data_IF_529227907670
#
_entry.id   IF_529227907670
#
_cell.length_a   1.000
_cell.length_b   1.000
_cell.length_c   1.000
_cell.angle_alpha   90.00
_cell.angle_beta   90.00
_cell.angle_gamma   90.00
#
_symmetry.space_group_name_H-M   'P 1'
#
loop_
_entity.id
_entity.type
_entity.pdbx_description
1 polymer ?
#
# COMPACT_ATOMS: atom_id res chain seq x y z
N UNK A 1 -22.58 22.43 -14.25
CA UNK A 1 -21.46 21.66 -13.66
C UNK A 1 -21.56 20.36 -14.31
N UNK A 2 -20.15 19.90 -14.88
CA UNK A 2 -20.12 18.99 -15.70
C UNK A 2 -20.04 17.54 -14.40
N UNK A 3 -20.53 16.80 -14.43
CA UNK A 3 -20.46 15.52 -13.30
C UNK A 3 -19.62 14.96 -13.94
N UNK A 4 -18.02 14.77 -13.58
CA UNK A 4 -17.33 13.36 -14.17
C UNK A 4 -17.53 12.49 -13.73
N UNK A 5 -18.29 11.81 -14.31
CA UNK A 5 -18.49 10.49 -13.97
C UNK A 5 -17.57 9.43 -14.28
N UNK A 6 -16.45 9.31 -13.11
CA UNK A 6 -15.01 8.37 -13.36
C UNK A 6 -15.77 7.27 -13.41
N UNK A 7 -15.97 6.53 -14.23
CA UNK A 7 -16.31 4.80 -14.46
C UNK A 7 -14.92 4.51 -13.78
N UNK A 8 -14.79 3.72 -12.89
CA UNK A 8 -13.53 3.18 -12.94
C UNK A 8 -12.62 1.88 -14.09
N UNK A 9 -11.48 2.87 -14.53
CA UNK A 9 -10.55 2.26 -16.00
C UNK A 9 -10.51 0.47 -15.80
N UNK A 10 -10.95 0.08 -14.68
CA UNK A 10 -10.23 -1.66 -14.58
C UNK A 10 -11.68 -1.83 -14.31
N UNK A 11 -11.85 -3.34 -14.66
CA UNK A 11 -12.62 -4.25 -14.38
C UNK A 11 -12.90 -4.78 -13.09
N UNK A 12 -11.56 -4.51 -12.24
CA UNK A 12 -11.12 -5.23 -11.16
C UNK A 12 -10.36 -4.17 -9.96
N UNK A 13 -11.23 -3.59 -8.89
CA UNK A 13 -11.13 -2.87 -7.92
C UNK A 13 -11.30 -2.53 -6.70
N UNK A 14 -9.63 -2.41 -6.02
CA UNK A 14 -9.32 -3.26 -4.76
C UNK A 14 -10.37 -2.16 -3.74
N UNK A 15 -11.06 -3.59 -2.85
CA UNK A 15 -12.32 -2.60 -1.78
C UNK A 15 -11.67 -2.87 -0.13
N UNK A 16 -10.99 -1.68 0.38
CA UNK A 16 -10.84 -1.92 1.64
C UNK A 16 -11.93 -1.63 2.15
N UNK A 17 -12.24 -2.42 3.60
CA UNK A 17 -13.05 -2.63 4.39
C UNK A 17 -12.71 -2.02 5.92
N UNK A 18 -13.46 -1.12 6.38
CA UNK A 18 -12.86 -0.45 7.62
C UNK A 18 -14.06 -0.41 8.43
N UNK A 19 -14.16 0.12 9.69
CA UNK A 19 -15.40 0.02 10.36
C UNK A 19 -16.15 1.48 10.45
N UNK A 20 -15.24 2.32 10.86
CA UNK A 20 -15.84 4.07 10.27
C UNK A 20 -14.77 4.88 9.56
N UNK A 21 -13.54 4.36 9.41
CA UNK A 21 -12.22 5.20 8.83
C UNK A 21 -11.92 5.35 7.46
N UNK A 22 -13.20 4.88 6.86
CA UNK A 22 -12.77 5.04 5.29
C UNK A 22 -12.01 6.34 4.33
N UNK A 23 -12.85 7.25 5.00
CA UNK A 23 -12.36 8.84 4.53
C UNK A 23 -11.18 8.72 5.14
N UNK A 24 -10.91 9.01 6.31
CA UNK A 24 -9.52 9.59 6.88
C UNK A 24 -8.56 7.97 5.99
N UNK A 25 -8.59 6.97 6.17
CA UNK A 25 -7.91 6.18 5.22
C UNK A 25 -7.59 6.57 3.66
N UNK A 26 -8.70 7.21 3.07
CA UNK A 26 -8.45 7.79 1.94
C UNK A 26 -7.57 8.91 1.77
N UNK A 27 -7.93 10.01 2.69
CA UNK A 27 -6.86 11.41 2.32
C UNK A 27 -5.95 10.70 3.14
N UNK A 28 -4.93 9.70 3.77
CA UNK A 28 -3.60 9.39 4.17
C UNK A 28 -3.15 8.99 3.23
N UNK A 29 -3.93 8.22 2.24
CA UNK A 29 -2.84 7.86 1.15
C UNK A 29 -2.70 8.59 -0.16
N UNK A 30 -4.00 9.46 -0.39
CA UNK A 30 -3.87 10.26 -1.59
C UNK A 30 -2.92 11.68 -0.97
N UNK A 31 -2.52 11.72 0.49
CA UNK A 31 -1.53 12.74 0.79
C UNK A 31 -0.65 11.91 0.60
N UNK A 32 0.12 10.99 0.51
CA UNK A 32 1.23 10.07 0.71
C UNK A 32 1.74 10.19 -1.36
N UNK A 33 0.80 9.38 -1.84
CA UNK A 33 0.96 8.83 -3.19
C UNK A 33 1.20 9.80 -3.77
N UNK A 34 2.03 10.02 -5.04
CA UNK A 34 1.86 11.09 -6.37
C UNK A 34 0.66 10.74 -7.61
N UNK A 35 0.39 11.32 -7.99
CA UNK A 35 -0.61 10.83 -9.35
C UNK A 35 -1.90 10.33 -8.34
N UNK A 36 -1.94 10.67 -7.04
CA UNK A 36 -2.95 10.40 -6.55
C UNK A 36 -4.49 11.54 -6.00
N UNK A 37 -6.08 11.13 -5.97
CA UNK A 37 -6.72 11.88 -5.81
C UNK A 37 -8.17 11.05 -4.97
N UNK A 38 -8.75 11.80 -4.09
CA UNK A 38 -10.38 11.38 -3.67
C UNK A 38 -11.37 11.91 -4.95
N UNK A 39 -11.48 10.63 -5.48
CA UNK A 39 -13.11 10.93 -6.93
C UNK A 39 -14.15 11.23 -6.59
N UNK A 40 -14.66 10.52 -5.22
CA UNK A 40 -16.01 10.74 -4.68
C UNK A 40 -16.29 10.02 -3.22
N UNK A 41 -17.37 10.70 -2.40
CA UNK A 41 -17.56 10.14 -1.34
C UNK A 41 -18.96 9.86 -1.32
N UNK A 42 -19.28 9.11 -0.70
CA UNK A 42 -20.99 8.46 -0.93
C UNK A 42 -21.41 8.61 0.58
N UNK A 43 -22.69 8.48 0.80
CA UNK A 43 -23.29 8.40 2.58
C UNK A 43 -24.08 7.78 2.22
N UNK A 44 -24.30 6.82 3.85
CA UNK A 44 -25.29 6.09 4.45
C UNK A 44 -26.90 6.65 3.78
N UNK A 45 -27.50 6.27 2.86
CA UNK A 45 -29.09 6.49 3.17
C UNK A 45 -30.00 6.23 4.69
N UNK A 46 -31.35 6.35 4.61
CA UNK A 46 -32.12 5.78 5.71
C UNK A 46 -32.07 4.65 5.67
N UNK A 47 -32.79 4.09 4.33
CA UNK A 47 -32.31 2.37 4.05
C UNK A 47 -31.13 1.37 4.41
N UNK A 48 -30.05 2.50 4.64
CA UNK A 48 -28.78 1.62 4.94
C UNK A 48 -28.33 0.80 6.13
N UNK A 49 -27.21 0.06 6.85
CA UNK A 49 -27.00 -0.77 7.76
C UNK A 49 -26.68 0.10 8.52
N UNK A 50 -26.22 1.18 8.32
CA UNK A 50 -25.19 1.88 9.08
C UNK A 50 -26.14 3.73 9.07
N UNK A 51 -25.92 4.71 10.16
CA UNK A 51 -26.56 5.51 10.54
C UNK A 51 -26.58 6.26 9.38
N UNK A 52 -28.02 6.99 8.89
CA UNK A 52 -27.95 7.85 7.89
C UNK A 52 -27.03 9.28 7.74
N UNK A 53 -26.27 9.37 7.01
CA UNK A 53 -25.50 10.68 6.78
C UNK A 53 -23.92 10.22 7.10
N UNK A 54 -23.52 8.98 7.66
CA UNK A 54 -22.13 8.37 7.57
C UNK A 54 -21.84 8.37 6.64
N UNK A 55 -20.44 8.49 6.25
CA UNK A 55 -19.76 8.33 4.87
C UNK A 55 -19.63 6.47 4.84
N UNK A 56 -20.35 6.15 3.51
CA UNK A 56 -20.41 4.58 3.30
C UNK A 56 -19.33 4.14 2.62
N UNK A 57 -18.93 4.91 1.76
CA UNK A 57 -17.96 4.58 0.86
C UNK A 57 -17.12 5.58 -0.04
N UNK A 58 -16.13 5.59 0.12
CA UNK A 58 -14.52 6.77 -0.77
C UNK A 58 -13.82 6.24 -1.69
N UNK A 59 -14.58 6.67 -3.29
CA UNK A 59 -13.66 5.96 -3.97
C UNK A 59 -12.39 6.62 -4.33
N UNK A 60 -11.16 6.55 -4.56
CA UNK A 60 -10.18 7.16 -4.74
C UNK A 60 -8.90 6.78 -5.43
N UNK A 61 -8.15 7.09 -6.20
CA UNK A 61 -6.81 6.86 -7.11
C UNK A 61 -5.78 6.94 -6.28
N UNK A 62 -4.77 6.33 -6.10
CA UNK A 62 -3.07 5.94 -6.13
C UNK A 62 -2.34 5.70 -7.10
N UNK A 63 -1.91 6.73 -7.37
CA UNK A 63 -0.91 6.46 -8.50
C UNK A 63 -1.33 5.86 -9.88
N UNK A 64 -2.75 5.93 -9.93
CA UNK A 64 -3.19 5.65 -11.44
C UNK A 64 -3.99 4.89 -11.00
N UNK A 65 -3.91 4.06 -10.25
CA UNK A 65 -4.81 2.93 -9.54
C UNK A 65 -6.36 3.41 -8.64
N UNK A 66 -6.84 2.34 -9.05
CA UNK A 66 -8.71 2.82 -8.52
C UNK A 66 -8.07 2.08 -7.15
N UNK A 67 -9.23 2.14 -6.14
CA UNK A 67 -9.80 2.28 -4.92
C UNK A 67 -10.78 2.46 -4.53
N UNK A 68 -11.31 1.98 -3.85
CA UNK A 68 -12.41 1.67 -2.73
C UNK A 68 -12.14 1.26 -1.36
N UNK A 69 -12.79 2.82 -0.53
CA UNK A 69 -12.63 2.44 0.73
C UNK A 69 -14.05 2.04 1.22
N UNK A 70 -14.12 1.19 2.03
CA UNK A 70 -16.07 1.11 2.67
C UNK A 70 -15.98 1.61 4.20
N UNK A 71 -16.84 2.03 4.78
CA UNK A 71 -16.91 1.78 6.09
C UNK A 71 -18.58 0.79 6.15
N UNK A 72 -17.87 -0.65 6.34
CA UNK A 72 -19.01 -1.55 6.55
C UNK A 72 -19.03 -1.76 7.55
N UNK A 73 -18.08 -1.80 9.04
CA UNK A 73 -18.66 -1.74 10.01
C UNK A 73 -17.56 -2.90 10.57
N UNK A 74 -17.55 -3.02 12.05
CA UNK A 74 -16.38 -4.20 12.73
C UNK A 74 -16.61 -5.01 12.83
N UNK A 75 -17.08 -5.99 11.60
CA UNK A 75 -16.99 -7.53 11.51
C UNK A 75 -16.01 -8.10 10.51
N UNK A 76 -15.29 -7.48 9.76
CA UNK A 76 -14.00 -7.28 9.51
C UNK A 76 -13.05 -7.03 9.68
N UNK A 77 -11.51 -7.42 9.84
CA UNK A 77 -10.64 -6.99 10.28
C UNK A 77 -9.47 -7.31 9.12
N UNK A 78 -8.85 -6.17 8.13
CA UNK A 78 -7.68 -6.08 7.70
C UNK A 78 -6.68 -6.75 8.31
N UNK A 79 -6.11 -7.86 7.56
CA UNK A 79 -4.93 -8.83 7.99
C UNK A 79 -3.48 -8.13 6.76
N UNK A 80 -2.52 -9.35 6.69
CA UNK A 80 -1.23 -9.49 6.28
C UNK A 80 -1.67 -10.58 5.15
N UNK A 81 -2.70 -11.08 4.72
CA UNK A 81 -3.11 -12.07 3.80
C UNK A 81 -3.32 -11.09 2.30
N UNK A 82 -3.54 -9.63 2.36
CA UNK A 82 -3.09 -8.90 1.11
C UNK A 82 -2.62 -8.23 1.66
N UNK A 83 -1.25 -7.44 0.81
CA UNK A 83 -0.59 -6.25 0.49
C UNK A 83 -0.45 -5.39 -0.80
N UNK A 84 0.15 -4.37 -0.52
CA UNK A 84 0.17 -3.39 -1.62
C UNK A 84 1.39 -3.48 -1.71
N UNK A 85 1.96 -3.83 -2.88
CA UNK A 85 3.71 -3.32 -3.29
C UNK A 85 3.77 -2.22 -3.53
N UNK A 86 4.76 -1.99 -3.04
CA UNK A 86 5.06 0.38 -3.63
C UNK A 86 6.65 -0.42 -3.89
N UNK A 87 6.83 -0.17 -5.33
CA UNK A 87 7.62 -0.09 -6.15
C UNK A 87 8.68 1.34 -6.38
N UNK A 88 9.88 0.86 -5.21
CA UNK A 88 10.74 2.00 -5.39
C UNK A 88 12.27 2.12 -6.35
N UNK A 89 11.87 3.39 -7.09
CA UNK A 89 13.31 3.33 -7.89
C UNK A 89 14.20 3.65 -7.32
N UNK A 90 14.68 4.34 -5.84
CA UNK A 90 15.66 4.59 -5.16
C UNK A 90 15.80 4.60 -3.72
N UNK A 91 16.85 4.92 -3.19
CA UNK A 91 16.69 4.63 -1.51
C UNK A 91 15.81 5.31 -1.03
N UNK A 92 15.69 7.02 -1.75
CA UNK A 92 14.70 8.49 -0.84
C UNK A 92 13.51 7.64 -1.50
N UNK A 93 12.81 7.17 -2.21
CA UNK A 93 11.07 6.60 -2.44
C UNK A 93 11.60 5.05 -0.98
N UNK A 94 12.47 4.25 -1.03
CA UNK A 94 12.02 3.70 0.09
C UNK A 94 12.19 4.48 1.37
N UNK A 95 12.67 5.39 1.77
CA UNK A 95 12.94 5.68 3.11
C UNK A 95 11.87 7.06 3.07
N UNK A 96 10.87 7.51 2.11
CA UNK A 96 9.84 8.29 2.01
C UNK A 96 8.81 7.63 2.51
N UNK A 97 8.58 6.37 1.48
CA UNK A 97 7.23 6.06 1.95
C UNK A 97 7.59 4.66 2.70
N UNK A 98 8.49 4.25 3.47
CA UNK A 98 8.37 3.65 5.01
C UNK A 98 8.11 4.00 5.81
N UNK A 99 8.77 5.88 6.29
CA UNK A 99 8.79 6.69 6.79
C UNK A 99 7.26 7.22 7.24
N UNK A 100 6.23 7.50 6.03
CA UNK A 100 4.97 8.15 5.81
C UNK A 100 4.07 7.09 6.48
N UNK A 101 4.31 5.47 5.89
CA UNK A 101 2.86 5.03 5.76
C UNK A 101 3.41 3.86 6.89
N UNK A 102 4.31 3.94 7.77
CA UNK A 102 4.83 3.48 9.37
C UNK A 102 4.33 4.56 9.94
N UNK A 103 3.85 5.55 10.16
CA UNK A 103 3.73 6.56 10.95
C UNK A 103 2.18 6.52 11.48
N UNK A 104 2.93 5.68 13.36
CA UNK A 104 1.31 5.55 13.55
C UNK A 104 0.64 4.23 13.50
N UNK A 105 1.67 3.49 12.88
CA UNK A 105 1.56 2.03 12.37
C UNK A 105 2.57 0.70 13.20
N UNK A 106 2.70 -0.40 12.31
CA UNK A 106 3.96 -1.02 12.91
C UNK A 106 4.92 -1.29 11.56
N UNK A 107 6.17 -1.16 12.02
CA UNK A 107 7.49 -1.89 11.38
C UNK A 107 7.68 -3.41 11.19
N UNK A 108 7.78 -3.81 10.05
CA UNK A 108 8.07 -6.00 10.03
C UNK A 108 9.36 -5.74 9.44
N UNK A 109 9.26 -7.24 8.66
CA UNK A 109 10.58 -7.58 7.81
C UNK A 109 10.40 -7.42 6.34
N UNK A 110 11.84 -7.23 5.95
CA UNK A 110 11.88 -7.77 4.92
C UNK A 110 10.86 -6.31 3.92
N UNK A 111 10.88 -5.40 4.31
CA UNK A 111 10.25 -4.42 3.58
C UNK A 111 8.83 -4.55 3.80
N UNK A 112 8.32 -5.12 5.04
CA UNK A 112 6.73 -5.02 5.14
C UNK A 112 6.44 -4.33 6.23
N UNK A 113 5.32 -3.79 6.29
CA UNK A 113 4.86 -2.72 7.37
C UNK A 113 3.12 -2.66 7.36
N UNK A 114 2.63 -2.36 8.91
CA UNK A 114 1.05 -2.30 8.80
C UNK A 114 1.04 -0.90 9.31
N UNK A 115 0.01 -0.18 8.65
CA UNK A 115 0.05 1.26 8.75
C UNK A 115 -1.38 1.55 9.84
N UNK A 116 -1.27 2.59 10.18
CA UNK A 116 -2.02 2.81 11.45
C UNK A 116 -3.84 2.69 10.67
N UNK A 117 -4.22 2.56 10.01
CA UNK A 117 -5.68 1.35 9.53
C UNK A 117 -5.40 0.12 9.46
N UNK A 118 -4.71 -0.14 9.68
CA UNK A 118 -4.32 -1.88 9.58
C UNK A 118 -4.20 -2.75 8.01
N UNK A 119 -4.19 -1.67 7.30
CA UNK A 119 -3.21 -2.27 5.32
C UNK A 119 -1.90 -2.47 6.10
N UNK A 120 -1.34 -3.20 5.18
CA UNK A 120 0.04 -3.96 4.99
C UNK A 120 0.72 -3.59 3.26
N UNK A 121 1.59 -3.35 4.22
CA UNK A 121 2.50 -2.73 2.67
C UNK A 121 3.80 -3.37 2.73
N UNK A 122 4.42 -3.30 1.00
CA UNK A 122 5.78 -3.98 1.09
C UNK A 122 6.43 -2.89 0.26
N UNK A 123 7.20 -2.13 0.55
CA UNK A 123 8.03 -1.29 0.09
C UNK A 123 9.13 -2.23 -0.56
N UNK A 124 9.56 -2.06 -1.27
CA UNK A 124 10.06 -3.02 -2.33
C UNK A 124 11.23 -2.06 -3.24
N UNK A 125 12.12 -2.25 -3.30
CA UNK A 125 12.90 -1.74 -4.06
C UNK A 125 12.87 -2.52 -5.85
N UNK A 126 12.69 -1.85 -6.84
CA UNK A 126 12.67 -2.28 -8.33
C UNK A 126 13.53 -3.34 -8.46
N UNK A 127 14.72 -3.06 -8.37
CA UNK A 127 16.04 -3.57 -8.68
C UNK A 127 16.32 -4.86 -7.84
N UNK A 128 15.77 -4.95 -6.93
CA UNK A 128 15.57 -6.45 -6.08
C UNK A 128 14.51 -7.24 -6.75
N UNK A 129 13.52 -7.08 -7.25
CA UNK A 129 12.67 -7.73 -7.91
C UNK A 129 12.91 -8.48 -9.63
N UNK A 130 13.27 -7.24 -9.92
CA UNK A 130 13.34 -7.42 -11.28
C UNK A 130 14.80 -8.29 -11.64
N UNK A 131 16.13 -7.51 -10.66
CA UNK A 131 17.12 -8.17 -11.40
C UNK A 131 17.75 -8.75 -10.29
N UNK A 132 18.21 -8.80 -9.00
CA UNK A 132 18.67 -9.45 -8.12
C UNK A 132 18.09 -10.93 -7.81
N UNK A 133 16.76 -10.73 -7.80
CA UNK A 133 16.19 -12.03 -6.92
C UNK A 133 16.04 -12.53 -8.74
N UNK A 134 16.43 -12.48 -9.99
CA UNK A 134 15.96 -13.14 -10.96
C UNK A 134 17.53 -13.64 -11.60
N UNK A 135 18.32 -13.27 -11.10
CA UNK A 135 19.78 -13.21 -11.35
C UNK A 135 19.89 -14.70 -11.73
N UNK A 136 20.92 -15.75 -12.94
CA UNK A 136 21.11 -16.80 -13.35
C UNK A 136 22.00 -17.52 -12.06
N UNK A 137 22.84 -16.72 -11.17
CA UNK A 137 24.05 -17.23 -10.76
C UNK A 137 23.40 -17.72 -8.97
N UNK A 138 22.65 -18.53 -8.59
CA UNK A 138 21.44 -18.74 -7.57
C UNK A 138 22.44 -18.60 -6.31
N UNK A 139 23.66 -18.68 -6.40
CA UNK A 139 24.59 -18.39 -5.09
C UNK A 139 24.57 -16.65 -4.63
N UNK A 140 24.33 -16.18 -5.36
CA UNK A 140 24.23 -14.47 -5.21
C UNK A 140 22.93 -14.08 -5.02
N UNK A 141 21.57 -14.94 -5.63
CA UNK A 141 20.15 -14.71 -5.36
C UNK A 141 20.38 -15.13 -3.58
N UNK A 142 21.00 -16.49 -3.27
CA UNK A 142 20.84 -16.67 -2.08
C UNK A 142 21.84 -15.69 -1.05
N UNK A 143 22.73 -15.43 -1.32
CA UNK A 143 23.36 -14.18 -0.29
C UNK A 143 21.87 -13.15 -0.18
N UNK A 144 21.85 -12.15 -1.97
CA UNK A 144 20.80 -11.36 -1.41
C UNK A 144 19.52 -11.33 -0.88
N UNK A 145 18.51 -12.59 -0.93
CA UNK A 145 17.80 -13.15 0.20
C UNK A 145 17.74 -13.40 1.38
N UNK A 146 19.41 -14.24 2.03
CA UNK A 146 19.67 -13.80 3.25
C UNK A 146 19.84 -12.42 3.89
N UNK A 147 20.36 -11.84 3.09
CA UNK A 147 20.87 -10.29 3.01
C UNK A 147 18.95 -9.60 3.38
N UNK A 148 18.25 -9.41 2.70
CA UNK A 148 16.76 -9.30 3.07
C UNK A 148 16.19 -9.91 3.84
N UNK A 149 16.19 -11.17 4.47
CA UNK A 149 15.29 -11.42 5.63
C UNK A 149 15.99 -10.95 7.09
N UNK A 150 17.45 -10.84 7.21
CA UNK A 150 17.57 -9.91 8.05
C UNK A 150 17.27 -8.51 7.99
N UNK A 151 16.99 -7.74 7.11
CA UNK A 151 16.31 -6.18 7.19
C UNK A 151 14.93 -6.09 7.81
N UNK A 152 14.35 -4.99 8.40
CA UNK A 152 13.10 -4.48 8.47
C UNK A 152 12.87 -3.35 7.02
N UNK A 153 13.17 -2.42 7.29
CA UNK A 153 13.14 -1.41 6.07
C UNK A 153 14.57 -1.79 5.04
N UNK A 154 14.07 -2.16 3.49
CA UNK A 154 15.30 -2.44 2.93
C UNK A 154 16.19 -1.55 2.65
N UNK A 155 17.52 -1.94 2.07
CA UNK A 155 18.93 -0.93 1.98
C UNK A 155 19.02 -1.19 0.96
N UNK A 156 18.82 -0.77 -0.42
CA UNK A 156 19.43 -1.15 -1.45
C UNK A 156 21.34 -1.44 -1.33
N UNK A 157 21.97 -0.15 -1.16
CA UNK A 157 23.28 -0.69 -1.19
C UNK A 157 23.91 -1.96 -0.20
N UNK A 158 23.23 -2.32 0.90
CA UNK A 158 23.28 -3.67 1.60
C UNK A 158 22.93 -5.02 0.61
N UNK A 159 22.32 -4.56 -0.45
CA UNK A 159 21.90 -5.81 -0.91
C UNK A 159 22.94 -5.86 -2.05
N UNK A 160 22.69 -5.15 -2.90
CA UNK A 160 23.81 -4.80 -3.79
C UNK A 160 25.34 -5.42 -2.86
N UNK A 161 26.07 -4.93 -1.98
CA UNK A 161 27.16 -5.89 -1.53
C UNK A 161 26.88 -7.34 -1.40
N UNK A 162 25.44 -7.58 -0.87
CA UNK A 162 25.37 -9.29 -0.36
C UNK A 162 25.74 -9.51 -2.19
N UNK A 163 24.98 -9.27 -2.87
CA UNK A 163 25.14 -9.40 -4.36
C UNK A 163 26.52 -9.90 -4.39
N UNK A 164 27.33 -8.43 -4.15
CA UNK A 164 28.44 -8.52 -4.59
C UNK A 164 30.28 -9.35 -4.15
N UNK A 165 28.98 -9.69 -2.91
CA UNK A 165 30.47 -10.53 -1.84
C UNK A 165 30.78 -12.08 -2.27
N UNK A 166 31.58 -12.63 -2.47
CA UNK A 166 32.34 -13.35 -3.13
C UNK A 166 32.10 -15.04 -2.44
#
# INVERSE_FOLDING_TARGET
MATVSSSPTTKITPCLWFDDQSEAAATFYTGIFENSRILQVSHYGSAGPRPAGMVMMVNFELDGVDFVALNGGPEFTIDEAISFQVNCDSQDEIDRFWSALSDGGEEGPCGWLKDKFGVSWQITPTVLMNEMLRDPDTEKVQRVMAAMLNMGKLDIAELERAADAA
#
